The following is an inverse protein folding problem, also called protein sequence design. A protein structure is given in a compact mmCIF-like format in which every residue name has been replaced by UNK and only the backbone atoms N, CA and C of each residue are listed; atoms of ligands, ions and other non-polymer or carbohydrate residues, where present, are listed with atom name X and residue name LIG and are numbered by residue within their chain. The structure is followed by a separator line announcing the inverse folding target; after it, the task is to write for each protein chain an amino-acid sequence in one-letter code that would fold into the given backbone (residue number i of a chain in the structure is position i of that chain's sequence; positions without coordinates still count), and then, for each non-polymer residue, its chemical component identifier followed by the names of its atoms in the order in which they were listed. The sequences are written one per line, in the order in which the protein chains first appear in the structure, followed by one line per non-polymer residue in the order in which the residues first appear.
data_IF_050217871322
#
_entry.id   IF_050217871322
#
_cell.length_a   1.000
_cell.length_b   1.000
_cell.length_c   1.000
_cell.angle_alpha   90.00
_cell.angle_beta   90.00
_cell.angle_gamma   90.00
#
_symmetry.space_group_name_H-M   'P 1'
#
loop_
_entity.id
_entity.type
_entity.pdbx_description
1 polymer ?
#
# COMPACT_ATOMS: atom_id res chain seq x y z
N UNK A 1 17.25 17.49 -15.17
CA UNK A 1 17.21 16.01 -15.90
C UNK A 1 17.55 14.85 -15.24
N UNK A 2 16.67 14.10 -14.71
CA UNK A 2 16.77 13.10 -14.60
C UNK A 2 17.12 11.76 -15.22
N UNK A 3 18.27 10.92 -15.13
CA UNK A 3 18.40 9.75 -16.45
C UNK A 3 17.69 9.37 -17.02
N UNK A 4 16.38 9.28 -16.82
CA UNK A 4 15.10 8.95 -17.02
C UNK A 4 14.57 8.62 -18.54
N UNK A 5 14.99 10.03 -19.08
CA UNK A 5 14.10 9.63 -20.91
C UNK A 5 15.21 9.20 -21.50
N UNK A 6 16.26 8.69 -21.74
CA UNK A 6 17.34 7.99 -22.37
C UNK A 6 16.68 7.11 -22.74
N UNK A 7 16.55 6.18 -21.81
CA UNK A 7 16.16 4.74 -21.90
C UNK A 7 15.34 4.28 -22.63
N UNK A 8 14.19 4.65 -22.33
CA UNK A 8 12.69 4.17 -23.14
C UNK A 8 12.61 3.98 -24.56
N UNK A 9 13.86 4.45 -25.52
CA UNK A 9 13.78 4.71 -26.83
C UNK A 9 15.18 3.18 -27.28
N UNK A 10 14.60 2.05 -27.50
CA UNK A 10 15.11 1.13 -28.48
C UNK A 10 15.74 -0.35 -27.35
N UNK A 11 15.09 -1.31 -27.40
CA UNK A 11 15.07 -2.82 -27.65
C UNK A 11 14.24 -3.44 -28.02
N UNK A 12 15.08 -3.58 -29.24
CA UNK A 12 14.09 -5.47 -30.20
C UNK A 12 14.74 -6.34 -29.17
N UNK A 13 13.55 -6.68 -29.16
CA UNK A 13 13.25 -8.18 -28.45
C UNK A 13 13.24 -9.09 -29.23
N UNK A 14 14.59 -9.59 -29.34
CA UNK A 14 14.61 -11.25 -29.97
C UNK A 14 14.02 -12.40 -29.50
N UNK A 15 13.42 -12.76 -30.16
CA UNK A 15 12.13 -13.93 -29.39
C UNK A 15 12.98 -15.23 -28.69
N UNK A 16 12.24 -15.49 -27.48
CA UNK A 16 12.70 -16.64 -27.00
C UNK A 16 11.14 -16.95 -26.62
N UNK A 17 10.56 -18.06 -27.54
CA UNK A 17 9.24 -18.73 -27.15
C UNK A 17 9.00 -19.80 -25.81
N UNK A 18 10.12 -20.13 -25.46
CA UNK A 18 10.23 -21.42 -24.72
C UNK A 18 10.58 -20.55 -22.95
N UNK A 19 10.80 -19.56 -23.10
CA UNK A 19 11.03 -18.82 -21.49
C UNK A 19 9.52 -18.20 -21.18
N UNK A 20 8.93 -17.64 -22.21
CA UNK A 20 7.29 -17.47 -21.96
C UNK A 20 6.28 -18.48 -21.24
N UNK A 21 6.59 -19.91 -21.96
CA UNK A 21 6.05 -21.09 -21.82
C UNK A 21 6.18 -21.50 -20.46
N UNK A 22 7.36 -21.58 -20.08
CA UNK A 22 8.49 -22.28 -18.66
C UNK A 22 7.90 -21.24 -17.56
N UNK A 23 7.84 -19.87 -17.82
CA UNK A 23 7.07 -18.97 -16.72
C UNK A 23 6.16 -19.32 -16.70
N UNK A 24 5.09 -19.23 -18.20
CA UNK A 24 3.40 -19.71 -17.26
C UNK A 24 3.09 -20.99 -16.64
N UNK A 25 3.82 -21.92 -17.25
CA UNK A 25 4.11 -23.48 -16.13
C UNK A 25 4.08 -23.42 -15.24
N UNK A 26 5.33 -22.16 -14.45
CA UNK A 26 5.93 -22.22 -13.24
C UNK A 26 4.85 -21.28 -12.49
N UNK A 27 4.10 -20.47 -13.28
CA UNK A 27 3.20 -19.89 -12.42
C UNK A 27 1.65 -20.27 -12.30
N UNK A 28 1.82 -21.00 -13.10
CA UNK A 28 0.33 -22.12 -12.78
C UNK A 28 0.53 -22.85 -11.39
N UNK A 29 1.44 -23.56 -11.59
CA UNK A 29 2.27 -24.66 -10.65
C UNK A 29 2.21 -24.24 -9.16
N UNK A 30 2.57 -22.61 -9.18
CA UNK A 30 2.80 -21.75 -7.75
C UNK A 30 1.79 -20.70 -8.01
N UNK A 31 0.79 -20.36 -8.49
CA UNK A 31 0.00 -19.68 -8.85
C UNK A 31 -1.03 -19.16 -6.97
N UNK A 32 -1.25 -20.09 -6.47
CA UNK A 32 -1.58 -19.72 -4.93
C UNK A 32 -1.14 -18.79 -4.37
N UNK A 33 0.22 -18.60 -4.15
CA UNK A 33 1.10 -17.43 -3.08
C UNK A 33 1.34 -16.19 -3.92
N UNK A 34 1.18 -16.40 -5.22
CA UNK A 34 1.18 -15.03 -6.01
C UNK A 34 0.16 -14.31 -6.26
N UNK A 35 -0.79 -14.27 -5.57
CA UNK A 35 -1.87 -13.74 -5.61
C UNK A 35 -2.18 -12.56 -4.55
N UNK A 36 -2.36 -11.04 -4.77
CA UNK A 36 -2.66 -10.21 -3.98
C UNK A 36 -3.57 -10.39 -2.54
N UNK A 37 -3.35 -10.25 -1.86
CA UNK A 37 -4.30 -9.98 -0.74
C UNK A 37 -5.19 -9.01 -0.36
N UNK A 38 -6.38 -8.95 -0.01
CA UNK A 38 -7.33 -7.89 -0.24
C UNK A 38 -8.06 -8.10 1.03
N UNK A 39 -8.29 -8.92 1.66
CA UNK A 39 -8.57 -9.35 3.30
C UNK A 39 -7.95 -10.58 3.75
N UNK A 40 -8.53 -11.09 5.00
CA UNK A 40 -7.99 -12.00 5.75
C UNK A 40 -10.09 -12.76 6.13
N UNK A 41 -10.00 -13.92 5.56
CA UNK A 41 -11.39 -14.41 6.02
C UNK A 41 -10.98 -15.43 7.08
N UNK A 42 -11.60 -14.70 8.15
CA UNK A 42 -11.62 -14.83 9.27
C UNK A 42 -12.68 -14.78 10.48
N UNK A 43 -13.01 -15.64 11.03
CA UNK A 43 -14.10 -15.40 12.47
C UNK A 43 -13.44 -14.67 13.70
N UNK A 44 -12.67 -13.92 13.63
CA UNK A 44 -12.13 -12.66 14.95
C UNK A 44 -12.48 -11.54 14.32
N UNK A 45 -13.36 -10.41 15.25
CA UNK A 45 -13.74 -9.00 15.29
C UNK A 45 -12.65 -8.26 14.82
N UNK A 46 -11.71 -8.16 13.82
CA UNK A 46 -10.92 -8.01 13.54
C UNK A 46 -10.82 -7.02 12.55
N UNK A 47 -10.26 -5.89 11.93
CA UNK A 47 -9.65 -5.32 10.91
C UNK A 47 -8.14 -4.63 10.79
N UNK A 48 -7.98 -4.31 9.71
CA UNK A 48 -6.68 -3.14 9.32
C UNK A 48 -7.24 -2.16 8.58
N UNK A 49 -6.73 -1.30 9.85
CA UNK A 49 -6.70 0.31 8.91
C UNK A 49 -5.24 0.53 8.22
N UNK A 50 -5.25 0.54 7.09
CA UNK A 50 -4.10 0.99 6.40
C UNK A 50 -3.79 2.31 5.68
N UNK A 51 -2.51 2.96 6.06
CA UNK A 51 -2.09 4.07 5.49
C UNK A 51 -1.07 4.51 4.38
N UNK A 52 -1.13 4.73 3.25
CA UNK A 52 -0.10 4.88 2.13
C UNK A 52 0.26 6.20 2.14
N UNK A 53 1.38 6.17 1.59
CA UNK A 53 2.36 7.50 1.19
C UNK A 53 3.25 8.24 2.41
N UNK A 54 3.19 8.20 3.11
CA UNK A 54 3.95 8.98 4.17
C UNK A 54 5.31 8.13 4.45
N UNK A 55 6.23 8.12 4.89
CA UNK A 55 5.81 9.32 6.51
C UNK A 55 6.10 10.89 6.05
N UNK A 56 5.02 11.99 6.60
CA UNK A 56 5.46 12.99 6.11
C UNK A 56 5.28 13.89 7.99
N UNK A 57 6.36 14.81 8.12
CA UNK A 57 6.32 15.52 9.10
C UNK A 57 4.83 16.05 9.78
N UNK A 58 4.10 16.63 9.10
CA UNK A 58 2.63 17.41 9.73
C UNK A 58 1.83 16.52 9.24
N UNK A 59 1.47 15.47 8.59
CA UNK A 59 0.37 14.65 8.35
C UNK A 59 0.47 13.30 9.39
N UNK A 60 1.66 11.87 9.33
CA UNK A 60 1.74 11.13 10.20
C UNK A 60 1.60 11.42 11.74
N UNK A 61 2.68 12.02 12.57
CA UNK A 61 2.23 12.47 13.71
C UNK A 61 1.20 12.28 14.22
N UNK A 62 0.09 13.62 13.56
CA UNK A 62 -1.14 13.36 14.76
C UNK A 62 -1.97 12.42 14.24
N UNK A 63 -1.79 11.42 13.05
CA UNK A 63 -2.48 10.44 12.80
C UNK A 63 -2.20 9.15 13.94
N UNK A 64 -1.14 9.11 14.84
CA UNK A 64 -0.84 8.68 15.28
C UNK A 64 -1.13 8.82 16.95
N UNK A 65 -1.16 10.02 17.11
CA UNK A 65 -1.50 10.11 17.94
C UNK A 65 -3.67 9.48 18.22
N UNK A 66 -4.22 9.91 17.59
CA UNK A 66 -5.31 9.34 17.34
C UNK A 66 -5.52 7.83 17.28
N UNK A 67 -4.53 7.06 16.75
CA UNK A 67 -4.07 5.40 16.41
C UNK A 67 -3.95 5.16 18.40
N UNK A 68 -2.87 6.27 19.21
CA UNK A 68 -3.09 5.62 20.33
C UNK A 68 -3.97 6.14 21.60
N UNK A 69 -4.64 7.08 21.57
CA UNK A 69 -5.59 7.58 22.33
C UNK A 69 -6.89 6.75 22.06
N UNK A 70 -6.82 5.82 20.80
CA UNK A 70 -7.58 4.40 21.06
C UNK A 70 -7.56 3.24 21.05
N UNK A 71 -5.70 2.94 21.38
CA UNK A 71 -5.62 1.91 21.65
C UNK A 71 -5.55 1.10 20.27
N UNK A 72 -5.56 2.03 19.24
CA UNK A 72 -5.23 1.23 17.55
C UNK A 72 -4.25 1.03 17.34
N UNK A 73 -4.00 -0.36 16.38
CA UNK A 73 -2.96 -0.33 15.67
C UNK A 73 -3.15 -0.46 14.06
N UNK A 74 -2.49 -0.07 13.54
CA UNK A 74 -2.37 0.44 12.28
C UNK A 74 -1.19 0.12 11.50
N UNK A 75 -1.43 -0.43 9.64
CA UNK A 75 -0.19 -0.52 8.40
C UNK A 75 0.35 0.46 7.74
N UNK A 76 1.52 1.11 8.22
CA UNK A 76 1.23 2.06 7.32
C UNK A 76 2.75 1.69 6.20
N UNK A 77 1.91 1.66 4.63
CA UNK A 77 3.01 1.50 3.52
C UNK A 77 3.46 2.89 2.95
N UNK A 78 4.60 3.17 3.65
CA UNK A 78 5.84 4.15 3.16
C UNK A 78 6.26 4.28 2.14
N UNK A 79 6.76 5.33 1.08
CA UNK A 79 7.42 5.80 0.51
C UNK A 79 8.98 6.11 0.68
N UNK A 80 9.67 5.19 0.29
CA UNK A 80 11.22 4.96 0.44
C UNK A 80 12.24 6.61 0.33
N UNK A 81 11.22 7.27 -0.64
CA UNK A 81 12.27 8.19 -0.16
C UNK A 81 11.84 9.56 0.70
N UNK A 82 10.48 9.64 1.18
CA UNK A 82 9.96 10.10 2.19
C UNK A 82 10.42 9.47 3.68
N UNK A 83 10.84 8.04 4.05
CA UNK A 83 11.10 7.38 4.88
C UNK A 83 12.95 7.79 5.40
N UNK A 84 13.44 7.83 4.04
CA UNK A 84 14.33 8.38 3.86
C UNK A 84 14.86 9.71 4.62
N UNK A 85 14.17 10.49 4.12
CA UNK A 85 13.98 11.79 4.62
C UNK A 85 13.63 12.12 6.31
N UNK A 86 13.16 11.09 6.71
CA UNK A 86 12.13 11.53 8.28
C UNK A 86 12.40 9.75 8.65
N UNK A 87 13.81 9.20 8.91
CA UNK A 87 13.92 8.32 9.96
C UNK A 87 13.09 8.13 11.00
N UNK A 88 13.25 9.40 11.63
CA UNK A 88 12.85 9.19 13.35
C UNK A 88 11.34 9.41 13.34
N UNK A 89 10.23 9.63 11.91
CA UNK A 89 8.99 9.49 11.81
C UNK A 89 9.01 7.79 11.49
N UNK A 90 9.73 7.10 10.67
CA UNK A 90 9.53 5.73 10.63
C UNK A 90 9.93 5.00 11.98
N UNK A 91 11.00 5.30 13.10
CA UNK A 91 11.19 4.99 13.99
C UNK A 91 9.80 5.30 15.08
N UNK A 92 9.46 6.20 15.13
CA UNK A 92 7.97 6.50 15.87
C UNK A 92 7.16 6.00 15.64
N UNK A 93 6.67 5.38 14.45
CA UNK A 93 5.52 4.78 13.90
C UNK A 93 6.02 3.31 14.45
N UNK A 94 6.67 2.40 14.28
CA UNK A 94 7.26 1.20 14.47
C UNK A 94 7.17 1.11 16.34
N UNK A 95 7.66 2.24 17.00
CA UNK A 95 7.60 2.10 18.37
C UNK A 95 6.16 2.42 18.91
N UNK A 96 5.42 2.45 17.95
CA UNK A 96 3.87 2.75 18.47
C UNK A 96 2.89 1.29 17.84
N UNK A 97 3.81 0.71 17.50
CA UNK A 97 3.27 -0.71 17.74
C UNK A 97 2.76 -1.20 16.40
N UNK A 98 3.06 -0.18 15.41
CA UNK A 98 2.40 -0.04 13.99
C UNK A 98 3.29 -1.01 13.48
N UNK A 99 2.56 -1.82 11.81
CA UNK A 99 3.40 -2.60 10.78
C UNK A 99 4.12 -1.47 9.82
N UNK A 100 5.26 -1.46 9.25
CA UNK A 100 5.54 -0.49 8.24
C UNK A 100 5.97 -1.39 7.10
N UNK A 101 5.04 -1.40 5.98
CA UNK A 101 5.07 -1.90 4.57
C UNK A 101 6.12 -0.99 3.56
N UNK A 102 6.20 -1.61 2.35
CA UNK A 102 7.02 -1.26 1.01
C UNK A 102 5.88 -0.81 0.07
N UNK A 103 6.26 0.84 -0.04
CA UNK A 103 5.26 1.46 -0.70
C UNK A 103 6.21 2.01 -2.00
N UNK A 104 7.30 1.48 -2.41
CA UNK A 104 7.55 1.64 -3.51
C UNK A 104 8.90 3.10 -3.12
N UNK A 105 10.23 2.95 -3.61
CA UNK A 105 10.81 4.20 -3.57
C UNK A 105 10.61 5.61 -3.75
N UNK A 106 9.91 6.05 -4.84
CA UNK A 106 9.39 7.34 -5.29
C UNK A 106 7.96 7.59 -5.81
N UNK A 107 6.88 6.22 -5.65
CA UNK A 107 5.66 6.09 -6.02
C UNK A 107 5.23 6.22 -7.30
N UNK A 108 6.20 5.32 -8.16
CA UNK A 108 6.01 5.25 -9.70
C UNK A 108 4.91 4.17 -9.76
N UNK A 109 4.09 4.20 -11.16
CA UNK A 109 3.40 3.28 -11.88
C UNK A 109 4.25 1.73 -12.08
N UNK A 110 4.33 0.93 -10.86
CA UNK A 110 4.50 -0.70 -11.52
C UNK A 110 4.93 -1.31 -12.95
N UNK A 111 3.35 -1.04 -13.32
CA UNK A 111 3.13 -1.62 -14.76
C UNK A 111 3.90 -0.64 -15.96
N UNK A 112 4.33 0.31 -15.50
CA UNK A 112 5.77 1.19 -16.64
C UNK A 112 6.80 0.91 -16.56
N UNK A 113 7.49 0.66 -15.57
CA UNK A 113 8.71 -0.10 -15.37
C UNK A 113 9.25 -0.83 -15.95
N UNK A 114 10.70 -1.18 -16.04
CA UNK A 114 11.27 -2.28 -16.45
C UNK A 114 11.57 -3.35 -15.02
N UNK A 115 11.63 -4.61 -15.03
CA UNK A 115 12.13 -5.34 -14.40
C UNK A 115 13.14 -5.30 -13.25
N UNK A 116 14.39 -4.72 -14.01
CA UNK A 116 15.23 -4.22 -13.09
C UNK A 116 14.59 -2.88 -12.17
N UNK A 117 14.41 -2.05 -12.84
CA UNK A 117 14.03 -0.40 -12.26
C UNK A 117 13.10 -0.94 -11.07
N UNK A 118 12.17 -2.15 -11.09
CA UNK A 118 10.90 -2.37 -10.77
C UNK A 118 11.42 -2.84 -9.39
N UNK A 119 12.20 -3.85 -9.34
CA UNK A 119 13.20 -4.52 -8.38
C UNK A 119 13.67 -3.83 -7.24
N UNK A 120 14.60 -2.77 -8.03
CA UNK A 120 15.26 -1.22 -7.34
C UNK A 120 13.89 -0.46 -6.31
N UNK A 121 13.08 0.02 -7.27
CA UNK A 121 12.15 0.51 -6.21
C UNK A 121 12.02 -0.08 -4.95
N UNK A 122 11.44 -1.68 -4.78
CA UNK A 122 11.08 -2.62 -3.69
C UNK A 122 12.70 -2.44 -2.81
N UNK A 123 13.84 -2.72 -3.77
CA UNK A 123 14.80 -2.45 -2.79
C UNK A 123 15.44 -1.56 -1.81
N UNK A 124 15.52 0.09 -2.19
CA UNK A 124 15.85 1.01 -2.07
C UNK A 124 14.60 1.45 -0.82
N UNK A 125 13.15 0.54 -0.92
CA UNK A 125 12.21 1.13 0.16
C UNK A 125 13.01 0.83 1.00
N UNK A 126 12.80 -0.74 0.96
CA UNK A 126 13.04 -1.77 1.91
C UNK A 126 14.07 -1.49 2.58
N UNK A 127 15.50 -0.92 2.13
CA UNK A 127 16.70 -0.13 2.94
C UNK A 127 16.21 1.02 3.78
N UNK A 128 15.45 1.89 3.61
CA UNK A 128 14.77 3.01 3.89
C UNK A 128 14.23 3.07 5.14
N UNK A 129 13.45 1.57 4.76
CA UNK A 129 12.83 1.33 6.30
C UNK A 129 13.31 0.11 7.10
N UNK A 130 14.84 -0.10 6.84
CA UNK A 130 15.75 -0.85 8.11
C UNK A 130 15.44 -0.11 9.49
N UNK A 131 15.73 -1.10 10.50
CA UNK A 131 15.10 -2.45 10.58
C UNK A 131 13.99 -2.65 10.77
N UNK A 132 12.92 -1.33 10.81
CA UNK A 132 11.52 -1.94 11.07
C UNK A 132 10.53 -2.23 9.81
N UNK A 133 10.96 -2.44 9.06
CA UNK A 133 10.10 -3.01 7.66
C UNK A 133 9.43 -4.04 7.68
N UNK A 134 8.33 -4.54 7.18
CA UNK A 134 7.41 -5.72 7.31
C UNK A 134 8.15 -6.38 5.61
N UNK A 135 7.63 -7.77 5.81
CA UNK A 135 7.96 -8.43 3.76
C UNK A 135 6.56 -7.55 3.47
N UNK A 136 5.61 -6.93 3.67
CA UNK A 136 4.96 -6.46 2.70
C UNK A 136 5.06 -5.45 1.91
N UNK A 137 4.40 -5.49 0.74
CA UNK A 137 4.45 -4.65 -0.67
C UNK A 137 3.05 -3.76 -0.97
N UNK A 138 2.67 -3.05 -1.18
CA UNK A 138 1.48 -2.63 -1.79
C UNK A 138 2.07 -1.56 -2.96
N UNK A 139 1.89 -1.78 -4.27
CA UNK A 139 1.85 -1.14 -5.47
C UNK A 139 1.26 0.03 -5.35
N UNK A 140 1.78 1.24 -5.89
CA UNK A 140 1.18 2.63 -5.76
C UNK A 140 0.23 2.79 -6.73
N UNK A 141 -0.56 3.56 -6.50
CA UNK A 141 -2.20 3.31 -7.27
C UNK A 141 -2.85 1.84 -7.15
N UNK A 142 -2.51 0.82 -6.54
CA UNK A 142 -2.88 -0.95 -6.64
C UNK A 142 -2.63 -1.43 -8.05
N UNK A 143 -1.37 -0.84 -8.84
CA UNK A 143 -1.32 -0.76 -10.12
C UNK A 143 -0.27 -1.82 -9.96
N UNK A 144 -0.48 -3.37 -11.18
CA UNK A 144 0.67 -4.17 -11.36
C UNK A 144 0.08 -4.93 -12.02
N UNK A 145 1.38 -5.23 -12.53
CA UNK A 145 1.48 -6.60 -13.54
C UNK A 145 1.74 -8.06 -13.46
N UNK A 146 1.45 -8.93 -13.86
CA UNK A 146 2.52 -10.05 -13.81
C UNK A 146 3.78 -10.19 -13.34
N UNK A 147 4.27 -9.17 -14.00
CA UNK A 147 5.92 -9.10 -13.73
C UNK A 147 6.01 -8.30 -12.57
N UNK A 148 5.41 -6.90 -12.27
CA UNK A 148 6.04 -6.29 -11.25
C UNK A 148 5.08 -6.98 -9.54
N UNK A 149 4.32 -8.25 -9.51
CA UNK A 149 3.78 -8.97 -8.62
C UNK A 149 4.84 -9.94 -8.13
N UNK A 150 5.70 -10.76 -9.24
CA UNK A 150 6.60 -11.31 -9.39
C UNK A 150 7.79 -10.95 -8.97
N UNK A 151 8.61 -9.76 -9.38
CA UNK A 151 9.24 -8.66 -8.58
C UNK A 151 9.56 -8.93 -7.16
N UNK A 152 8.25 -8.36 -7.12
CA UNK A 152 7.85 -8.17 -5.52
C UNK A 152 7.91 -10.01 -4.89
N UNK A 153 7.32 -10.66 -5.19
CA UNK A 153 7.50 -11.93 -4.77
C UNK A 153 9.12 -12.74 -4.81
N UNK A 154 9.92 -12.41 -5.38
CA UNK A 154 11.13 -12.76 -5.43
C UNK A 154 12.32 -12.16 -4.97
N UNK A 155 11.74 -10.74 -4.20
CA UNK A 155 12.36 -9.63 -3.45
C UNK A 155 11.73 -9.99 -1.88
N UNK A 156 10.88 -11.17 -2.02
CA UNK A 156 10.54 -11.95 -1.03
C UNK A 156 9.36 -11.30 -0.33
N UNK A 157 8.77 -10.13 -0.95
CA UNK A 157 7.30 -9.78 -0.04
C UNK A 157 6.02 -10.24 -0.29
N UNK A 158 5.19 -10.37 0.07
CA UNK A 158 3.80 -10.11 0.05
C UNK A 158 2.81 -9.04 -0.34
N UNK A 159 2.39 -9.33 -1.48
CA UNK A 159 1.64 -8.47 -2.10
C UNK A 159 0.01 -7.73 -1.48
N UNK A 160 0.19 -7.03 -0.89
CA UNK A 160 -1.50 -6.66 0.19
C UNK A 160 -1.76 -5.26 -0.34
N UNK A 161 -3.04 -5.44 -0.76
CA UNK A 161 -4.10 -4.50 -1.19
C UNK A 161 -5.41 -4.02 0.00
N UNK A 162 -6.28 -3.82 -0.49
CA UNK A 162 -7.82 -3.60 -0.06
C UNK A 162 -8.76 -4.01 -0.67
N UNK A 163 -9.67 -4.60 0.27
CA UNK A 163 -10.98 -4.80 0.00
C UNK A 163 -12.70 -3.54 0.53
N UNK A 164 -11.61 -2.84 1.17
CA UNK A 164 -12.10 -1.73 1.16
C UNK A 164 -11.68 -0.29 1.17
N UNK A 165 -12.48 1.08 0.51
CA UNK A 165 -11.57 2.18 0.20
C UNK A 165 -12.07 3.48 0.84
N UNK A 166 -11.46 4.26 1.45
CA UNK A 166 -12.17 5.51 2.07
C UNK A 166 -12.37 6.53 0.65
N UNK A 167 -11.39 6.61 -0.38
CA UNK A 167 -10.90 7.68 -1.28
C UNK A 167 -10.68 9.02 -0.74
N UNK A 168 -10.10 9.04 0.24
CA UNK A 168 -9.74 10.14 1.14
C UNK A 168 -8.57 10.96 0.41
N UNK A 169 -8.34 10.66 -0.99
CA UNK A 169 -7.57 11.54 -1.41
C UNK A 169 -8.26 12.33 -2.87
N UNK A 170 -9.87 12.28 -2.43
CA UNK A 170 -10.77 13.33 -2.98
C UNK A 170 -11.07 14.65 -1.77
N UNK A 171 -11.75 15.58 -2.19
CA UNK A 171 -11.84 16.65 -1.42
C UNK A 171 -12.87 16.58 -0.95
N UNK A 172 -13.20 15.61 -0.04
CA UNK A 172 -15.07 15.01 0.47
C UNK A 172 -14.81 14.97 1.68
N UNK A 173 -16.13 15.47 2.59
CA UNK A 173 -15.76 15.59 4.15
C UNK A 173 -15.92 13.83 4.66
N UNK A 174 -15.76 14.37 6.02
CA UNK A 174 -15.46 12.80 6.86
C UNK A 174 -16.64 12.06 6.41
N UNK A 175 -17.95 12.09 6.59
CA UNK A 175 -19.14 11.42 6.42
C UNK A 175 -19.20 10.28 5.10
N UNK A 176 -19.01 11.11 3.93
CA UNK A 176 -18.84 10.81 2.93
C UNK A 176 -16.83 9.65 2.56
N UNK A 177 -16.42 9.86 3.66
CA UNK A 177 -15.17 8.14 3.52
C UNK A 177 -16.07 7.30 4.46
N UNK A 178 -16.49 7.52 5.71
CA UNK A 178 -17.26 6.90 6.29
C UNK A 178 -18.44 6.10 5.81
N UNK A 179 -18.99 6.68 5.08
CA UNK A 179 -20.30 5.79 4.18
C UNK A 179 -19.46 4.70 3.46
N UNK A 180 -18.60 5.46 2.59
CA UNK A 180 -17.91 4.33 1.55
C UNK A 180 -17.58 2.71 2.85
N UNK A 181 -16.90 2.88 3.64
CA UNK A 181 -15.98 2.21 4.17
C UNK A 181 -16.87 1.62 4.67
N UNK A 182 -18.22 1.91 5.71
CA UNK A 182 -19.23 1.34 6.32
C UNK A 182 -19.97 0.74 5.24
N UNK A 183 -20.39 0.77 4.10
CA UNK A 183 -20.62 -0.26 3.12
C UNK A 183 -20.08 -1.70 2.58
N UNK A 184 -18.75 -1.83 2.71
CA UNK A 184 -18.78 -3.18 2.44
C UNK A 184 -17.31 -3.80 3.63
N UNK A 185 -17.52 -2.69 4.70
CA UNK A 185 -16.59 -3.01 5.80
C UNK A 185 -17.11 -4.66 6.76
N UNK A 186 -16.15 -5.46 6.82
CA UNK A 186 -16.47 -6.60 7.56
C UNK A 186 -15.04 -7.43 8.41
N UNK A 187 -15.51 -8.39 8.99
CA UNK A 187 -14.57 -9.08 9.54
C UNK A 187 -13.39 -9.52 8.66
N UNK A 188 -12.23 -8.86 8.98
CA UNK A 188 -10.92 -9.63 7.93
C UNK A 188 -10.58 -8.33 6.84
N UNK A 189 -11.60 -7.24 7.16
CA UNK A 189 -11.11 -6.44 6.14
C UNK A 189 -9.96 -5.32 6.32
N UNK A 190 -9.60 -4.90 4.76
CA UNK A 190 -8.12 -4.01 5.06
C UNK A 190 -8.59 -3.02 4.61
N UNK A 191 -8.64 -1.99 4.99
CA UNK A 191 -9.22 -0.37 5.03
C UNK A 191 -8.42 0.51 4.13
N UNK A 192 -8.46 1.02 3.02
CA UNK A 192 -7.29 2.13 2.83
C UNK A 192 -7.86 3.26 3.42
N UNK A 193 -6.90 3.91 3.76
CA UNK A 193 -6.62 5.19 3.70
C UNK A 193 -5.36 5.78 3.23
N UNK A 194 -4.56 7.62 3.33
CA UNK A 194 -3.58 7.88 3.50
C UNK A 194 -3.32 8.54 4.34
N UNK A 195 -2.06 8.71 5.05
CA UNK A 195 -1.42 9.75 6.06
C UNK A 195 -0.85 10.71 5.42
N UNK A 196 -0.62 10.68 4.48
CA UNK A 196 -0.30 12.13 3.18
C UNK A 196 -0.94 11.53 1.77
N UNK A 197 -0.45 12.42 1.05
CA UNK A 197 -0.56 12.50 -0.05
C UNK A 197 0.71 12.68 -0.91
N UNK A 198 1.62 11.60 -1.36
CA UNK A 198 2.92 11.61 -2.07
C UNK A 198 2.60 12.45 -3.58
N UNK A 199 1.48 12.37 -4.05
CA UNK A 199 0.98 12.74 -5.14
C UNK A 199 -0.05 12.87 -5.57
N UNK A 200 -0.48 14.29 -5.64
CA UNK A 200 -2.24 14.37 -6.13
C UNK A 200 -2.58 15.26 -7.28
N UNK A 201 -3.85 15.18 -7.65
CA UNK A 201 -4.59 15.99 -8.78
C UNK A 201 -5.23 17.26 -8.43
N UNK A 202 -5.45 17.42 -7.21
CA UNK A 202 -6.20 18.51 -6.57
C UNK A 202 -5.04 18.57 -4.91
N UNK A 203 -4.63 19.99 -5.28
CA UNK A 203 -3.44 20.10 -4.00
C UNK A 203 -4.65 20.60 -2.73
N UNK A 204 -5.90 20.62 -2.76
CA UNK A 204 -6.88 20.64 -1.36
C UNK A 204 -6.69 19.43 -0.99
N UNK A 205 -7.11 18.53 -1.87
CA UNK A 205 -6.75 16.89 -0.88
C UNK A 205 -5.76 16.79 0.07
N UNK A 206 -4.41 17.70 0.00
CA UNK A 206 -3.49 17.76 0.90
C UNK A 206 -3.98 18.29 2.23
N UNK A 207 -4.78 18.16 2.55
CA UNK A 207 -5.61 19.17 3.87
C UNK A 207 -5.72 17.11 4.50
N UNK A 208 -5.09 16.65 5.42
CA UNK A 208 -5.34 15.62 5.66
C UNK A 208 -6.47 15.34 7.14
N UNK A 209 -6.90 16.84 7.65
CA UNK A 209 -7.89 17.02 8.70
C UNK A 209 -9.04 15.96 8.60
N UNK A 210 -9.81 16.03 7.30
CA UNK A 210 -11.21 15.74 7.13
C UNK A 210 -10.55 14.11 7.37
N UNK A 211 -9.95 13.54 6.44
CA UNK A 211 -9.07 12.27 6.91
C UNK A 211 -9.09 11.63 8.20
N UNK A 212 -8.28 12.46 8.75
CA UNK A 212 -8.18 11.95 10.42
C UNK A 212 -9.37 12.14 11.23
N UNK A 213 -10.12 12.92 10.89
CA UNK A 213 -11.38 13.06 11.42
C UNK A 213 -12.19 12.00 11.29
N UNK A 214 -12.52 11.63 9.76
CA UNK A 214 -12.88 10.03 9.33
C UNK A 214 -12.35 8.83 10.50
N UNK A 215 -10.96 8.85 10.36
CA UNK A 215 -10.43 7.85 10.85
C UNK A 215 -10.76 7.85 12.54
N UNK A 216 -10.52 9.12 13.16
CA UNK A 216 -10.97 9.08 14.35
C UNK A 216 -12.53 8.65 15.09
N UNK A 217 -13.52 9.35 14.47
CA UNK A 217 -14.87 8.57 14.42
C UNK A 217 -14.65 7.01 14.19
N UNK A 218 -14.11 6.63 13.21
CA UNK A 218 -14.74 5.28 12.80
C UNK A 218 -13.92 4.34 13.63
N UNK A 219 -12.93 4.69 14.81
CA UNK A 219 -12.22 4.22 15.87
C UNK A 219 -13.56 4.22 17.26
N UNK A 220 -13.88 5.43 17.36
CA UNK A 220 -14.70 5.78 18.06
C UNK A 220 -16.15 4.31 18.04
N UNK A 221 -16.43 4.77 17.09
CA UNK A 221 -18.32 4.03 16.66
C UNK A 221 -17.98 2.40 16.18
N UNK A 222 -16.96 1.96 16.03
CA UNK A 222 -16.10 0.37 15.91
C UNK A 222 -15.60 0.01 17.24
N UNK A 223 -14.98 0.49 18.48
CA UNK A 223 -14.64 -0.08 19.46
C UNK A 223 -14.78 -1.16 19.91
N UNK A 224 -16.11 -1.07 19.88
CA UNK A 224 -16.84 -2.45 20.67
C UNK A 224 -17.16 -3.47 19.75
N UNK A 225 -16.72 -3.38 18.55
CA UNK A 225 -17.36 -4.21 17.17
C UNK A 225 -16.12 -5.00 16.60
N UNK A 226 -14.61 -4.36 16.95
CA UNK A 226 -13.68 -4.63 15.86
C UNK A 226 -12.49 -3.91 16.62
N UNK A 227 -11.55 -5.27 16.70
CA UNK A 227 -9.96 -5.23 16.98
C UNK A 227 -9.63 -4.22 16.05
N UNK A 228 -8.74 -3.15 16.04
CA UNK A 228 -7.70 -1.98 15.02
C UNK A 228 -6.34 -2.82 15.22
N UNK A 229 -6.19 -3.84 14.10
CA UNK A 229 -4.81 -4.85 14.36
C UNK A 229 -4.14 -4.46 13.02
N UNK A 230 -2.71 -4.50 13.08
CA UNK A 230 -1.77 -4.63 11.85
C UNK A 230 -2.19 -5.64 10.55
N UNK A 231 -1.53 -5.50 9.37
CA UNK A 231 -1.73 -6.48 8.45
C UNK A 231 -1.14 -7.36 8.82
N UNK A 232 -0.20 -7.73 9.55
CA UNK A 232 0.50 -8.96 9.88
C UNK A 232 0.07 -9.91 10.95
N UNK A 233 -0.68 -9.24 11.70
CA UNK A 233 -1.44 -9.72 12.97
C UNK A 233 -2.92 -10.16 12.28
N UNK A 234 -3.51 -9.52 11.42
CA UNK A 234 -4.67 -9.81 10.64
C UNK A 234 -4.26 -11.52 10.29
N UNK A 235 -3.18 -11.39 8.99
CA UNK A 235 -2.90 -12.68 8.59
C UNK A 235 -2.47 -13.74 9.53
N UNK A 236 -2.39 -13.73 10.77
CA UNK A 236 -2.22 -14.78 11.75
C UNK A 236 -3.93 -15.27 12.19
N UNK A 237 -4.79 -14.61 12.00
CA UNK A 237 -5.86 -14.67 12.61
C UNK A 237 -6.72 -15.16 11.44
N UNK A 238 -6.35 -15.87 10.45
CA UNK A 238 -7.66 -16.33 9.11
C UNK A 238 -6.53 -16.76 8.20
N UNK A 239 -7.04 -17.04 7.20
CA UNK A 239 -6.77 -17.11 5.87
C UNK A 239 -7.14 -16.34 4.82
N UNK A 240 -5.63 -16.06 4.51
CA UNK A 240 -5.37 -14.89 3.44
C UNK A 240 -6.14 -14.77 1.85
N UNK A 241 -7.11 -14.25 1.67
CA UNK A 241 -7.73 -14.01 0.43
C UNK A 241 -7.38 -13.32 -0.70
N UNK A 242 -6.77 -13.82 -1.64
CA UNK A 242 -5.96 -13.61 -2.66
C UNK A 242 -6.61 -13.41 -4.10
N UNK A 243 -6.98 -11.91 -4.40
CA UNK A 243 -7.51 -12.14 -6.10
C UNK A 243 -6.08 -11.83 -6.99
N UNK A 244 -6.78 -12.25 -8.35
CA UNK A 244 -5.77 -11.61 -9.53
C UNK A 244 -6.32 -10.05 -9.51
N UNK A 245 -5.25 -9.48 -8.83
CA UNK A 245 -5.37 -8.09 -8.79
C UNK A 245 -5.01 -7.58 -10.17
N UNK A 246 -5.06 -7.29 -11.62
CA UNK A 246 -4.43 -6.69 -12.16
C UNK A 246 -5.02 -5.38 -12.63
N UNK A 247 -4.18 -4.55 -12.02
CA UNK A 247 -4.94 -2.34 -12.80
C UNK A 247 -3.66 -2.58 -13.62
N UNK A 248 -3.82 -1.75 -14.58
CA UNK A 248 -3.29 -0.93 -15.59
C UNK A 248 -3.14 0.42 -15.38
N UNK A 249 -1.89 0.69 -15.74
CA UNK A 249 -1.53 2.37 -15.73
C UNK A 249 -2.30 2.96 -16.29
N UNK A 250 -2.90 3.59 -15.29
CA UNK A 250 -4.02 5.26 -16.06
C UNK A 250 -3.24 6.58 -16.37
N UNK A 251 -2.56 6.68 -17.74
CA UNK A 251 -1.74 6.90 -18.31
C UNK A 251 -2.19 8.67 -18.05
N UNK A 252 -3.84 8.81 -18.75
CA UNK A 252 -4.30 10.27 -18.67
C UNK A 252 -4.24 10.65 -17.14
N UNK A 253 -4.20 10.01 -16.31
CA UNK A 253 -4.10 10.40 -14.80
C UNK A 253 -3.39 10.73 -14.20
N UNK A 254 -2.23 9.96 -14.45
CA UNK A 254 -0.40 10.42 -14.23
C UNK A 254 0.24 11.26 -14.93
N UNK A 255 -0.47 11.96 -16.02
CA UNK A 255 -0.03 13.38 -17.06
C UNK A 255 -0.43 14.02 -15.39
N UNK A 256 -1.77 14.33 -15.21
CA UNK A 256 -2.64 15.37 -13.73
C UNK A 256 -2.33 15.15 -12.84
N UNK A 257 -1.13 14.22 -12.28
CA UNK A 257 -0.52 13.42 -11.09
C UNK A 257 0.62 14.79 -10.80
N UNK A 258 0.76 15.87 -9.49
CA UNK A 258 1.79 17.14 -9.23
C UNK A 258 2.50 16.48 -8.00
#
# INVERSE_FOLDING_TARGET
MLPYESELRGGTVLGIPRAKELVKGVLSATALPLGTVIRVATREPAIALTFDDGPHPDDTPPLLEILERHGARGTFFMVGKSARRWPELVARVAEGGHALGNHTWDHPSMPLLTGRYRRRQIEWCAEALAPHGSKLFRPPYGEQSPGSRLDAALAGHTVVCWDVIAEDWRTDPPEAMLARVYRRLRRGSIVLFHDTLYTTVDDAARDRAPMREAVERLLVELKDRYRFVTVPELLRLGRPYRWHWYQRARLDWLKQVK
#
